data_IF_244480411007
#
_entry.id   IF_244480411007
#
_cell.length_a   1.000
_cell.length_b   1.000
_cell.length_c   1.000
_cell.angle_alpha   90.00
_cell.angle_beta   90.00
_cell.angle_gamma   90.00
#
_symmetry.space_group_name_H-M   'P 1'
#
loop_
_entity.id
_entity.type
_entity.pdbx_description
1 polymer ?
#
# COMPACT_ATOMS: atom_id res chain seq x y z
N UNK A 1 32.74 -45.83 38.89
CA UNK A 1 31.86 -46.04 37.81
C UNK A 1 31.14 -44.91 37.96
N UNK A 2 31.30 -44.29 36.38
CA UNK A 2 30.70 -42.82 35.88
C UNK A 2 29.05 -42.64 35.97
N UNK A 3 28.89 -41.59 36.40
CA UNK A 3 27.77 -41.85 36.55
C UNK A 3 27.09 -40.04 35.89
N UNK A 4 27.06 -39.82 34.65
CA UNK A 4 27.30 -38.53 33.83
C UNK A 4 26.13 -38.19 33.93
N UNK A 5 26.34 -36.66 34.45
CA UNK A 5 24.95 -35.82 34.72
C UNK A 5 25.50 -35.13 33.20
N UNK A 6 23.75 -35.55 32.35
CA UNK A 6 23.48 -34.67 31.32
C UNK A 6 23.16 -33.67 31.81
N UNK A 7 23.79 -32.67 31.93
CA UNK A 7 23.06 -31.51 31.10
C UNK A 7 21.79 -31.48 30.55
N UNK A 8 20.61 -31.18 30.66
CA UNK A 8 19.57 -30.58 29.35
C UNK A 8 20.54 -29.27 28.95
N UNK A 9 21.21 -29.29 28.10
CA UNK A 9 21.12 -28.04 27.28
C UNK A 9 19.63 -28.03 26.44
N UNK A 10 18.62 -27.31 27.42
CA UNK A 10 17.69 -26.71 26.76
C UNK A 10 18.37 -25.97 25.38
N UNK A 11 18.14 -26.54 24.34
CA UNK A 11 18.58 -25.28 23.07
C UNK A 11 17.61 -24.76 24.00
N UNK A 12 18.13 -23.43 24.19
CA UNK A 12 17.01 -21.93 23.64
C UNK A 12 16.62 -21.93 22.33
N UNK A 13 16.26 -22.57 21.24
CA UNK A 13 15.71 -22.22 20.31
C UNK A 13 15.51 -21.11 20.28
N UNK A 14 16.35 -19.70 19.93
CA UNK A 14 16.05 -18.75 19.67
C UNK A 14 15.82 -18.24 18.03
N UNK A 15 14.48 -18.34 18.17
CA UNK A 15 13.74 -18.01 16.94
C UNK A 15 14.11 -16.92 17.05
N UNK A 16 15.29 -16.65 15.90
CA UNK A 16 15.81 -15.45 16.04
C UNK A 16 14.59 -14.84 15.27
N UNK A 17 14.10 -13.53 15.47
CA UNK A 17 13.02 -12.85 15.13
C UNK A 17 13.64 -12.05 14.04
N UNK A 18 13.92 -12.92 13.29
CA UNK A 18 14.45 -12.56 11.51
C UNK A 18 13.25 -12.14 11.10
N UNK A 19 13.13 -10.94 10.36
CA UNK A 19 12.34 -10.45 10.04
C UNK A 19 12.58 -10.93 8.30
N UNK A 20 11.32 -11.33 8.04
CA UNK A 20 11.03 -12.04 6.76
C UNK A 20 10.06 -10.97 5.62
N UNK A 21 10.29 -11.00 4.15
CA UNK A 21 9.67 -10.57 3.74
C UNK A 21 8.49 -11.36 3.36
N UNK A 22 7.56 -11.02 3.47
CA UNK A 22 6.07 -12.04 2.97
C UNK A 22 5.78 -11.04 1.83
N UNK A 23 5.55 -11.55 0.72
CA UNK A 23 4.74 -11.11 -0.70
C UNK A 23 3.26 -10.90 -0.32
N UNK A 24 2.75 -9.53 -0.40
CA UNK A 24 1.16 -9.31 -0.87
C UNK A 24 1.11 -9.13 -1.76
N UNK A 25 -0.35 -10.27 -2.71
CA UNK A 25 -0.85 -10.04 -3.79
C UNK A 25 -1.93 -9.28 -4.15
N UNK A 26 -2.05 -8.33 -5.04
CA UNK A 26 -3.69 -8.14 -4.97
C UNK A 26 -3.98 -8.50 -6.06
N UNK A 27 -3.75 -9.69 -6.54
CA UNK A 27 -4.65 -10.65 -7.62
C UNK A 27 -4.22 -10.31 -8.74
N UNK A 28 -3.37 -9.17 -9.31
CA UNK A 28 -3.20 -8.74 -10.53
C UNK A 28 -1.59 -8.47 -11.02
N UNK A 29 -1.17 -8.85 -12.20
CA UNK A 29 0.08 -8.18 -12.81
C UNK A 29 0.34 -6.45 -12.86
N UNK A 30 -0.49 -5.85 -12.28
CA UNK A 30 -0.33 -3.99 -12.14
C UNK A 30 1.29 -4.26 -11.69
N UNK A 31 1.22 -2.98 -12.50
CA UNK A 31 2.94 -2.24 -12.08
C UNK A 31 2.21 -1.09 -11.35
N UNK A 32 2.47 -1.82 -9.95
CA UNK A 32 2.63 -0.45 -8.80
C UNK A 32 3.40 0.72 -8.41
N UNK A 33 3.52 1.61 -8.40
CA UNK A 33 3.95 2.73 -8.85
C UNK A 33 4.58 3.63 -7.29
N UNK A 34 3.38 3.53 -6.60
CA UNK A 34 3.46 4.23 -4.96
C UNK A 34 1.98 2.98 -4.08
N UNK A 35 2.57 3.21 -3.00
CA UNK A 35 2.04 2.24 -1.82
C UNK A 35 1.87 3.45 -0.61
N UNK A 36 0.83 3.21 0.21
CA UNK A 36 0.13 4.16 1.10
C UNK A 36 -0.56 3.27 2.44
N UNK A 37 -0.03 3.69 3.59
CA UNK A 37 -0.85 3.34 4.76
C UNK A 37 -1.49 3.95 5.63
N UNK A 38 -2.88 3.67 6.29
CA UNK A 38 -3.75 4.48 6.49
C UNK A 38 -2.80 5.11 7.75
N UNK A 39 -3.06 6.47 8.14
CA UNK A 39 -2.36 7.00 9.77
C UNK A 39 -2.79 6.70 10.36
N UNK A 40 -3.62 5.94 10.45
CA UNK A 40 -4.99 5.50 12.03
C UNK A 40 -4.96 4.47 11.98
N UNK A 41 -4.44 3.33 10.93
CA UNK A 41 -5.75 2.19 10.91
C UNK A 41 -4.45 1.53 9.76
N UNK A 42 -3.30 0.65 10.42
CA UNK A 42 -2.56 -0.61 9.86
C UNK A 42 -3.38 -1.55 8.67
N UNK A 43 -4.49 -2.31 9.17
CA UNK A 43 -5.17 -2.79 8.24
C UNK A 43 -5.67 -2.36 6.86
N UNK A 44 -5.69 -0.69 6.41
CA UNK A 44 -5.39 -0.04 5.34
C UNK A 44 -4.51 -0.07 4.50
N UNK A 45 -4.44 -0.17 3.44
CA UNK A 45 -3.22 -0.14 2.36
C UNK A 45 -3.70 0.11 1.06
N UNK A 46 -2.94 0.99 0.87
CA UNK A 46 -3.59 1.73 -0.74
C UNK A 46 -2.41 1.70 -1.70
N UNK A 47 -2.45 1.08 -2.67
CA UNK A 47 -1.29 1.12 -4.15
C UNK A 47 -2.06 1.56 -5.10
N UNK A 48 -1.21 1.70 -5.43
CA UNK A 48 -1.92 2.98 -7.27
C UNK A 48 -0.27 2.75 -8.31
N UNK A 49 -1.01 2.61 -9.62
CA UNK A 49 -0.05 1.97 -10.75
C UNK A 49 -0.81 1.61 -11.86
N UNK A 50 -0.29 2.06 -13.31
CA UNK A 50 -0.79 1.49 -14.35
C UNK A 50 -2.08 2.90 -14.48
N UNK A 51 -3.00 2.39 -14.88
CA UNK A 51 -4.27 2.68 -14.92
C UNK A 51 -5.34 2.11 -12.95
N UNK A 52 -4.76 1.68 -11.95
CA UNK A 52 -5.28 0.88 -11.42
C UNK A 52 -5.36 1.30 -9.98
N UNK A 53 -5.80 1.12 -9.14
CA UNK A 53 -5.98 1.47 -7.68
C UNK A 53 -6.51 -0.19 -6.69
N UNK A 54 -5.70 -0.13 -5.71
CA UNK A 54 -6.56 -1.16 -5.24
C UNK A 54 -5.98 -0.78 -3.47
N UNK A 55 -7.38 -1.52 -2.66
CA UNK A 55 -7.22 -1.12 -1.11
C UNK A 55 -7.45 -2.63 -0.56
N UNK A 56 -6.14 -2.54 0.69
CA UNK A 56 -7.03 -4.01 1.73
C UNK A 56 -7.57 -3.43 2.61
N UNK A 57 -8.02 -3.98 3.71
CA UNK A 57 -8.53 -3.64 4.85
C UNK A 57 -8.33 -4.89 6.26
N UNK A 58 -7.01 -5.55 5.66
CA UNK A 58 -7.05 -6.34 6.17
C UNK A 58 -5.32 -6.97 6.56
N UNK A 59 -4.69 -6.13 6.26
CA UNK A 59 -3.13 -5.63 6.33
C UNK A 59 -2.52 -6.34 4.70
N UNK A 60 -3.29 -6.67 4.06
CA UNK A 60 -2.81 -6.83 2.43
C UNK A 60 -2.93 -8.50 2.23
N UNK A 61 -3.70 -9.12 3.20
CA UNK A 61 -4.41 -10.83 3.16
C UNK A 61 -5.18 -10.59 1.41
N UNK A 62 -6.18 -9.34 1.45
CA UNK A 62 -6.94 -9.18 -0.02
C UNK A 62 -7.34 -7.82 -0.02
N UNK A 63 -7.69 -7.22 -1.29
CA UNK A 63 -7.52 -6.17 -2.45
C UNK A 63 -8.64 -6.26 -3.11
N UNK A 64 -8.97 -4.89 -2.97
CA UNK A 64 -10.57 -4.77 -3.41
C UNK A 64 -9.80 -3.33 -4.75
N UNK A 65 -10.41 -3.72 -5.83
CA UNK A 65 -10.12 -2.54 -7.03
C UNK A 65 -11.03 -1.44 -6.82
N UNK A 66 -10.41 -0.14 -6.85
CA UNK A 66 -11.11 1.08 -6.37
C UNK A 66 -11.08 1.91 -7.64
N UNK A 67 -12.51 2.25 -8.05
CA UNK A 67 -12.80 2.59 -8.96
C UNK A 67 -12.50 3.73 -9.37
N UNK A 68 -11.95 4.91 -10.41
CA UNK A 68 -11.42 5.68 -10.66
C UNK A 68 -12.02 5.66 -12.30
N UNK A 69 -11.64 6.99 -13.06
CA UNK A 69 -11.79 7.60 -14.07
C UNK A 69 -10.97 7.70 -14.56
N UNK A 70 -9.91 7.96 -14.86
CA UNK A 70 -8.54 7.68 -15.61
C UNK A 70 -7.94 6.73 -16.30
N UNK A 71 -8.11 6.99 -17.84
CA UNK A 71 -6.99 5.87 -18.16
C UNK A 71 -5.21 6.09 -18.27
N UNK A 72 -5.00 6.23 -17.71
CA UNK A 72 -3.30 7.56 -16.98
C UNK A 72 -2.75 6.54 -16.66
N UNK A 73 -1.58 6.60 -16.67
CA UNK A 73 -0.69 6.28 -15.30
C UNK A 73 -0.96 7.03 -14.13
N UNK A 74 -1.03 6.26 -12.91
CA UNK A 74 -1.27 6.69 -11.21
C UNK A 74 0.46 6.81 -11.18
N UNK A 75 0.68 7.79 -10.42
CA UNK A 75 2.33 7.87 -9.84
C UNK A 75 2.47 8.04 -8.73
N UNK A 76 1.76 8.32 -7.99
CA UNK A 76 1.41 8.59 -6.62
C UNK A 76 0.15 8.41 -5.60
N UNK A 77 0.31 8.19 -4.73
CA UNK A 77 -0.92 8.05 -3.28
C UNK A 77 -0.49 8.26 -1.99
N UNK A 78 -1.94 9.53 -1.67
CA UNK A 78 -1.61 9.66 -0.22
C UNK A 78 -2.25 9.81 0.57
N UNK A 79 -2.69 9.54 1.62
CA UNK A 79 -3.98 9.54 2.79
C UNK A 79 -3.40 10.18 4.30
N UNK A 80 -3.53 11.64 4.22
CA UNK A 80 -3.56 12.32 5.10
C UNK A 80 -4.75 11.87 6.47
N UNK A 81 -6.17 11.44 6.32
CA UNK A 81 -6.78 11.24 7.15
C UNK A 81 -7.19 9.81 6.29
N UNK A 82 -8.00 9.20 6.88
CA UNK A 82 -8.50 7.97 6.94
C UNK A 82 -9.80 7.43 5.76
N UNK A 83 -10.30 9.21 5.42
CA UNK A 83 -11.04 9.47 4.65
C UNK A 83 -10.85 10.00 3.77
N UNK A 84 -9.86 11.41 3.56
CA UNK A 84 -9.48 11.99 2.46
C UNK A 84 -8.11 11.48 2.19
N UNK A 85 -7.95 11.31 0.71
CA UNK A 85 -6.66 10.98 0.04
C UNK A 85 -7.01 11.44 -1.45
N UNK A 86 -5.61 11.57 -1.87
CA UNK A 86 -5.37 12.16 -3.32
C UNK A 86 -4.28 11.44 -4.12
N UNK A 87 -4.77 11.25 -5.44
CA UNK A 87 -4.22 10.79 -6.26
C UNK A 87 -3.53 11.54 -7.18
N UNK A 88 -1.90 11.11 -8.04
CA UNK A 88 -1.64 12.42 -9.18
C UNK A 88 -1.28 11.13 -10.21
N UNK A 89 -1.65 11.62 -11.76
CA UNK A 89 -1.42 10.67 -12.58
C UNK A 89 -0.21 11.71 -14.01
N UNK A 90 0.04 10.52 -14.54
CA UNK A 90 1.13 11.17 -15.45
C UNK A 90 0.26 12.35 -16.20
N UNK A 91 -0.76 12.50 -16.62
CA UNK A 91 -1.24 13.85 -17.72
C UNK A 91 -1.81 14.94 -16.47
N UNK A 92 -1.10 14.94 -15.21
CA UNK A 92 -1.67 16.09 -14.64
C UNK A 92 -2.27 16.31 -13.92
N UNK A 93 -3.44 15.20 -13.55
CA UNK A 93 -4.70 15.17 -13.56
C UNK A 93 -4.31 14.41 -11.57
N UNK A 94 -4.87 15.21 -10.87
CA UNK A 94 -4.95 14.92 -9.46
C UNK A 94 -6.14 14.95 -9.08
N UNK A 95 -6.75 13.23 -8.64
CA UNK A 95 -7.85 13.04 -7.83
C UNK A 95 -8.23 12.97 -6.74
N UNK A 96 -9.19 13.65 -6.01
CA UNK A 96 -9.73 13.19 -4.43
C UNK A 96 -10.43 12.49 -3.72
N UNK A 97 -10.42 11.95 -2.93
CA UNK A 97 -11.68 11.12 -2.22
C UNK A 97 -11.64 11.81 -0.86
N UNK A 98 -12.89 11.87 -0.54
CA UNK A 98 -13.79 12.46 1.03
C UNK A 98 -14.16 10.82 1.98
N UNK A 99 -14.42 10.09 1.13
CA UNK A 99 -14.91 8.73 1.68
C UNK A 99 -13.79 7.59 1.97
N UNK A 100 -12.52 7.61 2.08
CA UNK A 100 -11.59 6.92 2.02
C UNK A 100 -11.62 5.94 1.10
N UNK A 101 -11.73 6.23 -0.41
CA UNK A 101 -10.86 5.59 -1.14
C UNK A 101 -12.43 4.94 -2.35
N UNK A 102 -13.61 5.16 -1.45
CA UNK A 102 -14.86 4.43 -2.52
C UNK A 102 -15.25 4.84 -3.40
N UNK A 103 -14.69 6.70 -3.23
CA UNK A 103 -14.95 7.03 -5.24
C UNK A 103 -14.05 8.14 -5.00
N UNK A 104 -13.55 8.70 -6.31
CA UNK A 104 -12.68 9.73 -6.56
C UNK A 104 -13.16 10.92 -7.58
N UNK A 105 -12.89 11.69 -7.46
CA UNK A 105 -13.40 12.85 -8.05
C UNK A 105 -12.16 13.86 -8.60
N UNK A 106 -11.75 13.91 -9.38
CA UNK A 106 -10.61 15.40 -10.41
C UNK A 106 -10.92 16.57 -9.66
N UNK A 107 -10.25 16.95 -8.94
CA UNK A 107 -10.00 17.91 -7.85
C UNK A 107 -9.15 19.13 -8.50
N UNK A 108 -8.35 18.94 -9.48
CA UNK A 108 -7.39 19.16 -10.45
C UNK A 108 -6.71 18.76 -11.31
N UNK A 109 -6.97 19.48 -12.05
CA UNK A 109 -6.20 19.34 -13.99
C UNK A 109 -5.39 20.82 -14.36
N UNK A 110 -3.95 20.55 -14.17
CA UNK A 110 -2.90 21.21 -15.07
C UNK A 110 -2.26 20.72 -16.61
N UNK A 111 -2.74 21.80 -17.47
CA UNK A 111 -2.70 21.68 -18.46
C UNK A 111 -1.63 21.37 -19.13
N UNK A 112 -0.42 20.85 -18.13
CA UNK A 112 1.00 21.08 -18.26
C UNK A 112 2.02 19.59 -17.76
N UNK A 113 2.09 18.70 -18.62
CA UNK A 113 2.68 17.74 -18.16
C UNK A 113 3.22 17.67 -17.00
N UNK A 114 2.91 16.42 -16.68
CA UNK A 114 3.26 14.95 -15.47
C UNK A 114 3.62 15.55 -14.17
N UNK A 115 3.06 15.17 -12.84
CA UNK A 115 3.25 15.15 -12.14
C UNK A 115 4.05 13.97 -11.97
N UNK A 116 5.24 13.35 -11.59
CA UNK A 116 6.41 12.78 -11.64
C UNK A 116 6.76 12.50 -10.01
N UNK A 117 5.85 13.39 -9.06
CA UNK A 117 6.35 13.23 -7.89
C UNK A 117 5.35 14.07 -7.10
N UNK A 118 4.52 13.39 -6.27
CA UNK A 118 3.98 13.68 -4.94
C UNK A 118 4.96 14.49 -4.03
N UNK A 119 4.29 16.34 -3.98
CA UNK A 119 4.65 16.79 -2.63
C UNK A 119 3.94 17.09 -1.51
N UNK A 120 4.10 16.67 -0.54
CA UNK A 120 3.39 16.76 0.60
C UNK A 120 1.91 16.82 1.19
#
# INVERSE_FOLDING_TARGET
MKKILIFAISIISITGLNAQWTQLNPGTNASFQDICVSPTDNNYIFVAGGDKMYKSTDEGDSWTEMNQSLTTTLWGISFPTNSIGYVCSNDGYVLKTTDGGNSWSISLQISTGGFRQGIL
#
